data_IF_265880000813
#
_entry.id   IF_265880000813
#
_cell.length_a   1.000
_cell.length_b   1.000
_cell.length_c   1.000
_cell.angle_alpha   90.00
_cell.angle_beta   90.00
_cell.angle_gamma   90.00
#
_symmetry.space_group_name_H-M   'P 1'
#
loop_
_entity.id
_entity.type
_entity.pdbx_description
1 polymer ?
#
# COMPACT_ATOMS: atom_id res chain seq x y z
N UNK A 1 8.86 15.58 -26.92
CA UNK A 1 7.92 15.25 -26.00
C UNK A 1 8.93 14.13 -25.56
N UNK A 2 8.71 14.76 -24.10
CA UNK A 2 9.16 14.32 -23.03
C UNK A 2 8.08 12.22 -22.53
N UNK A 3 8.99 11.28 -22.80
CA UNK A 3 8.16 9.91 -22.64
C UNK A 3 7.83 9.88 -21.05
N UNK A 4 6.39 10.07 -21.01
CA UNK A 4 5.87 10.10 -19.24
C UNK A 4 6.37 8.49 -18.96
N UNK A 5 7.17 7.97 -18.08
CA UNK A 5 7.63 6.62 -17.63
C UNK A 5 6.51 6.70 -16.81
N UNK A 6 5.60 5.85 -16.73
CA UNK A 6 5.05 4.90 -15.77
C UNK A 6 5.79 4.05 -14.95
N UNK A 7 5.60 4.51 -13.45
CA UNK A 7 6.46 3.72 -12.47
C UNK A 7 5.79 3.07 -11.89
N UNK A 8 5.64 1.60 -12.00
CA UNK A 8 4.57 0.48 -11.75
C UNK A 8 5.23 -0.10 -10.41
N UNK A 9 4.11 -0.62 -9.70
CA UNK A 9 3.88 -0.87 -8.14
C UNK A 9 3.34 -2.14 -8.23
N UNK A 10 3.37 -3.30 -7.71
CA UNK A 10 2.89 -4.71 -7.75
C UNK A 10 1.98 -4.68 -6.64
N UNK A 11 0.65 -4.98 -6.33
CA UNK A 11 0.02 -5.00 -5.21
C UNK A 11 -0.13 -6.51 -4.67
N UNK A 12 0.46 -7.45 -3.92
CA UNK A 12 0.65 -8.90 -3.68
C UNK A 12 -0.51 -8.42 -2.32
N UNK A 13 -1.60 -9.82 -2.92
CA UNK A 13 -2.74 -10.06 -2.27
C UNK A 13 -3.03 -11.86 -2.78
N UNK A 14 -3.30 -12.33 -1.78
CA UNK A 14 -4.00 -13.45 -2.16
C UNK A 14 -2.84 -15.30 -2.20
N UNK A 15 -3.09 -15.81 -3.37
CA UNK A 15 -1.63 -16.74 -3.42
C UNK A 15 -0.02 -16.12 -3.94
N UNK A 16 -0.23 -15.01 -4.51
CA UNK A 16 1.11 -13.96 -4.23
C UNK A 16 1.48 -13.37 -3.11
N UNK A 17 0.59 -13.11 -2.09
CA UNK A 17 1.57 -13.07 -0.46
C UNK A 17 1.60 -14.15 -0.15
N UNK A 18 1.21 -14.91 -0.26
CA UNK A 18 1.43 -16.65 0.09
C UNK A 18 2.61 -17.10 -0.14
N UNK A 19 2.66 -17.20 -1.52
CA UNK A 19 3.89 -17.79 -1.84
C UNK A 19 5.16 -17.04 -1.42
N UNK A 20 5.70 -15.64 -1.42
CA UNK A 20 5.91 -14.62 -0.19
C UNK A 20 6.27 -15.50 0.95
N UNK A 21 4.83 -15.73 1.71
CA UNK A 21 5.27 -15.64 3.18
C UNK A 21 5.91 -17.19 3.46
N UNK A 22 5.67 -18.33 2.45
CA UNK A 22 6.26 -19.25 2.47
C UNK A 22 7.42 -19.69 1.74
N UNK A 23 7.86 -18.66 0.65
CA UNK A 23 9.39 -18.50 0.91
C UNK A 23 9.71 -19.02 -0.68
N UNK A 24 8.62 -18.81 -1.59
CA UNK A 24 8.93 -18.81 -3.24
C UNK A 24 8.65 -16.98 -3.87
N UNK A 25 9.86 -16.78 -4.30
CA UNK A 25 10.37 -15.36 -4.73
C UNK A 25 10.11 -15.73 -5.98
N UNK A 26 10.09 -16.45 -7.16
CA UNK A 26 10.07 -16.70 -8.44
C UNK A 26 8.94 -15.63 -9.29
N UNK A 27 7.74 -15.33 -8.65
CA UNK A 27 6.84 -14.48 -9.30
C UNK A 27 7.24 -12.53 -8.96
N UNK A 28 8.21 -12.54 -7.64
CA UNK A 28 8.77 -11.11 -7.42
C UNK A 28 9.48 -11.20 -8.34
N UNK A 29 10.76 -11.94 -8.65
CA UNK A 29 12.09 -11.90 -9.90
C UNK A 29 11.48 -11.66 -11.09
N UNK A 30 10.45 -12.48 -11.18
CA UNK A 30 9.29 -12.34 -12.93
C UNK A 30 9.35 -10.36 -12.63
N UNK A 31 8.03 -10.18 -11.76
CA UNK A 31 7.63 -8.17 -11.41
C UNK A 31 8.86 -7.22 -12.03
N UNK A 32 10.57 -7.87 -11.38
CA UNK A 32 11.24 -7.27 -11.00
C UNK A 32 11.89 -7.35 -12.82
N UNK A 33 11.92 -8.44 -13.55
CA UNK A 33 11.89 -8.40 -14.85
C UNK A 33 11.41 -7.47 -15.49
N UNK A 34 9.74 -7.44 -15.56
CA UNK A 34 9.03 -6.97 -16.31
C UNK A 34 8.94 -5.17 -15.91
N UNK A 35 9.88 -4.42 -15.52
CA UNK A 35 9.88 -3.25 -14.92
C UNK A 35 9.31 -2.98 -13.78
N UNK A 36 8.76 -3.78 -12.75
CA UNK A 36 8.37 -3.47 -11.56
C UNK A 36 9.29 -2.96 -10.49
N UNK A 37 9.33 -1.82 -9.67
CA UNK A 37 10.42 -1.15 -8.70
C UNK A 37 9.69 -1.43 -7.48
N UNK A 38 8.71 -1.44 -7.34
CA UNK A 38 8.01 -1.34 -5.81
C UNK A 38 7.13 -2.70 -6.23
N UNK A 39 6.73 -3.31 -4.67
CA UNK A 39 5.88 -4.53 -4.59
C UNK A 39 5.17 -4.24 -3.04
N UNK A 40 3.99 -4.32 -2.55
CA UNK A 40 3.76 -4.10 -1.42
C UNK A 40 2.97 -5.62 -1.02
N UNK A 41 3.19 -6.36 0.46
CA UNK A 41 3.01 -7.15 0.73
C UNK A 41 1.84 -7.20 2.01
N UNK A 42 1.12 -7.49 1.31
CA UNK A 42 -0.60 -7.27 2.11
C UNK A 42 -0.96 -9.01 2.93
N UNK A 43 -0.03 -9.28 3.88
CA UNK A 43 0.25 -10.28 4.79
C UNK A 43 -1.71 -10.43 5.93
N UNK A 44 -2.79 -10.15 5.12
CA UNK A 44 -3.73 -10.29 5.96
C UNK A 44 -5.18 -11.35 5.58
N UNK A 45 -6.07 -11.93 6.14
CA UNK A 45 -6.92 -12.56 5.57
C UNK A 45 -8.08 -11.77 4.95
N UNK A 46 -8.22 -10.42 5.50
CA UNK A 46 -9.26 -9.82 4.03
C UNK A 46 -8.50 -9.96 2.99
N UNK A 47 -6.91 -9.98 2.44
CA UNK A 47 -6.27 -10.31 1.21
C UNK A 47 -6.21 -11.40 0.79
N UNK A 48 -7.31 -12.59 1.10
CA UNK A 48 -7.09 -14.08 1.19
C UNK A 48 -5.42 -14.47 1.28
N UNK A 49 -4.68 -14.50 2.34
CA UNK A 49 -3.72 -14.59 3.15
C UNK A 49 -4.05 -15.15 4.18
N UNK A 50 -3.17 -16.68 4.74
CA UNK A 50 -3.25 -17.09 5.98
C UNK A 50 -2.00 -17.13 6.55
N UNK A 51 -1.97 -16.23 8.10
CA UNK A 51 -0.67 -15.83 8.69
C UNK A 51 -0.79 -17.05 9.91
N UNK A 52 -0.19 -17.98 9.81
CA UNK A 52 -0.49 -19.10 11.19
C UNK A 52 0.76 -18.57 12.22
N UNK A 53 0.24 -18.49 13.42
CA UNK A 53 1.34 -18.11 14.49
C UNK A 53 2.57 -18.88 14.76
N UNK A 54 2.03 -20.17 14.41
CA UNK A 54 3.62 -20.83 14.70
C UNK A 54 4.90 -20.98 13.54
N UNK A 55 4.14 -20.05 12.68
CA UNK A 55 5.15 -19.84 11.56
C UNK A 55 5.80 -18.28 11.07
N UNK A 56 5.29 -17.48 11.87
CA UNK A 56 5.90 -16.18 12.09
C UNK A 56 7.00 -15.86 11.75
N UNK A 57 7.74 -16.38 12.38
CA UNK A 57 9.70 -17.01 12.73
C UNK A 57 9.90 -17.13 11.12
N UNK A 58 9.32 -18.03 10.51
CA UNK A 58 9.42 -18.48 9.17
C UNK A 58 9.42 -17.32 8.12
N UNK A 59 8.41 -17.04 8.30
CA UNK A 59 7.78 -15.87 7.56
C UNK A 59 8.53 -14.54 7.03
N UNK A 60 8.65 -14.33 8.60
CA UNK A 60 10.16 -13.33 8.77
C UNK A 60 11.10 -13.60 7.92
N UNK A 61 11.94 -14.76 8.04
CA UNK A 61 12.85 -15.22 7.19
C UNK A 61 12.47 -14.95 5.93
N UNK A 62 11.58 -15.46 5.13
CA UNK A 62 11.48 -15.48 3.82
C UNK A 62 10.94 -14.39 3.55
N UNK A 63 10.67 -13.02 4.33
CA UNK A 63 10.43 -11.77 3.68
C UNK A 63 11.85 -11.42 3.72
N UNK A 64 12.49 -11.62 4.56
CA UNK A 64 14.21 -11.14 4.16
C UNK A 64 15.19 -11.38 3.36
N UNK A 65 14.62 -13.18 2.83
CA UNK A 65 15.76 -13.91 1.74
C UNK A 65 14.67 -12.80 0.70
N UNK A 66 13.02 -12.91 0.33
CA UNK A 66 13.02 -12.18 -0.70
C UNK A 66 13.21 -10.58 -0.94
N UNK A 67 13.36 -10.04 0.12
CA UNK A 67 14.23 -8.84 -0.21
C UNK A 67 15.27 -8.10 -0.47
N UNK A 68 16.43 -9.65 0.18
CA UNK A 68 17.59 -9.57 -0.30
C UNK A 68 17.89 -10.00 -2.09
N UNK A 69 17.02 -10.72 -2.13
CA UNK A 69 17.31 -11.82 -3.49
C UNK A 69 16.71 -10.41 -4.94
N UNK A 70 15.64 -9.24 -4.68
CA UNK A 70 15.94 -8.31 -5.27
C UNK A 70 16.00 -6.98 -4.77
N UNK A 71 17.59 -6.97 -4.39
CA UNK A 71 17.49 -5.66 -3.49
C UNK A 71 17.36 -4.23 -3.82
N UNK A 72 17.24 -4.19 -5.14
CA UNK A 72 17.10 -2.54 -5.72
C UNK A 72 15.43 -2.36 -6.38
N UNK A 73 14.83 -3.56 -5.46
CA UNK A 73 13.11 -3.57 -5.58
C UNK A 73 12.69 -3.01 -3.99
N UNK A 74 11.84 -2.11 -4.07
CA UNK A 74 11.09 -1.90 -2.64
C UNK A 74 10.23 -2.78 -2.69
N UNK A 75 10.21 -3.09 -1.30
CA UNK A 75 9.21 -3.47 -0.30
C UNK A 75 8.56 -2.82 0.33
N UNK A 76 7.14 -2.97 0.51
CA UNK A 76 6.00 -1.88 0.85
C UNK A 76 5.40 -3.06 1.93
N UNK A 77 5.98 -3.22 3.25
CA UNK A 77 4.95 -3.78 4.34
C UNK A 77 3.57 -3.13 4.88
N UNK A 78 2.98 -4.02 4.80
CA UNK A 78 1.29 -3.23 5.13
C UNK A 78 1.64 -3.87 6.69
N UNK A 79 1.12 -2.44 7.50
CA UNK A 79 1.32 -2.21 9.12
C UNK A 79 -0.40 -2.22 9.73
N UNK A 80 -0.49 -2.85 10.44
CA UNK A 80 -2.20 -3.31 10.87
C UNK A 80 -1.66 -3.95 12.01
N UNK A 81 -2.80 -4.06 12.99
CA UNK A 81 -2.90 -5.30 14.14
C UNK A 81 -2.54 -6.90 13.33
N UNK A 82 -2.92 -7.85 12.21
CA UNK A 82 -2.71 -8.71 12.07
C UNK A 82 -1.46 -8.83 11.59
N UNK A 83 -0.82 -8.33 11.15
CA UNK A 83 0.31 -8.54 10.18
C UNK A 83 1.38 -8.36 11.58
N UNK A 84 1.16 -7.14 12.94
CA UNK A 84 1.67 -7.05 13.94
C UNK A 84 2.92 -7.65 14.25
N UNK A 85 2.68 -9.06 14.65
CA UNK A 85 4.01 -10.28 14.51
C UNK A 85 4.86 -10.15 13.35
N UNK A 86 4.92 -9.60 11.87
CA UNK A 86 5.85 -9.87 11.12
C UNK A 86 6.32 -8.38 11.14
N UNK A 87 5.49 -7.25 11.04
CA UNK A 87 6.37 -6.33 10.64
C UNK A 87 7.19 -5.57 11.92
N UNK A 88 6.50 -5.81 12.93
CA UNK A 88 7.56 -5.59 14.40
C UNK A 88 8.71 -6.16 14.28
N UNK A 89 9.39 -7.51 13.74
CA UNK A 89 10.26 -7.90 13.60
C UNK A 89 11.52 -7.38 12.46
N UNK A 90 10.24 -7.30 11.39
CA UNK A 90 11.25 -6.62 10.07
C UNK A 90 11.72 -5.17 10.43
N UNK A 91 11.26 -4.22 11.43
CA UNK A 91 11.17 -2.94 11.51
C UNK A 91 12.66 -3.03 12.51
N UNK A 92 12.91 -4.08 13.88
CA UNK A 92 13.59 -4.15 14.44
C UNK A 92 15.23 -4.10 13.47
N UNK A 93 14.83 -5.40 12.09
CA UNK A 93 16.34 -5.24 11.70
C UNK A 93 16.06 -4.85 10.09
N UNK A 94 15.47 -3.47 9.83
CA UNK A 94 14.64 -3.31 8.55
C UNK A 94 16.52 -3.45 7.59
N UNK A 95 15.61 -3.99 6.16
CA UNK A 95 16.51 -3.92 5.26
C UNK A 95 16.89 -2.17 4.62
N UNK A 96 17.37 -1.96 3.86
CA UNK A 96 17.28 -0.46 3.13
C UNK A 96 16.60 -0.57 2.22
N UNK A 97 15.85 -1.49 1.57
CA UNK A 97 14.84 -1.40 0.41
C UNK A 97 13.31 -2.07 0.92
N UNK A 98 13.18 -1.65 2.37
CA UNK A 98 11.66 -1.64 3.01
C UNK A 98 11.61 -0.40 3.24
N UNK A 99 9.94 -0.56 2.97
CA UNK A 99 9.36 0.71 3.22
C UNK A 99 7.83 0.40 4.15
N UNK A 100 7.22 0.72 4.90
CA UNK A 100 5.98 0.36 5.72
C UNK A 100 4.90 1.42 5.45
N UNK A 101 3.46 0.81 5.45
CA UNK A 101 2.45 1.29 4.90
C UNK A 101 1.34 1.01 6.04
N UNK A 102 1.13 2.80 6.60
CA UNK A 102 0.28 1.80 7.93
C UNK A 102 -0.97 2.01 7.38
N UNK A 103 -2.04 0.95 7.15
CA UNK A 103 -3.39 1.17 6.69
C UNK A 103 -4.14 -0.05 7.82
N UNK A 104 -4.83 0.43 8.66
CA UNK A 104 -5.46 0.33 9.82
C UNK A 104 -6.86 -0.34 9.57
N UNK A 105 -7.05 0.13 7.67
CA UNK A 105 -8.01 -0.60 7.86
C UNK A 105 -8.08 -1.86 6.75
N UNK A 106 -6.67 -2.41 6.69
CA UNK A 106 -6.72 -3.54 5.65
C UNK A 106 -7.51 -3.30 4.55
N UNK A 107 -7.42 -2.44 3.94
CA UNK A 107 -8.34 -2.23 2.33
C UNK A 107 -9.84 -2.07 2.53
N UNK A 108 -10.13 -2.03 3.88
CA UNK A 108 -11.92 -2.26 3.82
C UNK A 108 -12.29 -0.57 3.78
N UNK A 109 -11.55 0.48 3.72
CA UNK A 109 -12.26 1.75 4.09
C UNK A 109 -12.46 2.67 4.89
N UNK A 110 -11.75 1.88 5.75
CA UNK A 110 -12.27 2.52 7.27
C UNK A 110 -11.17 3.52 7.55
N UNK A 111 -11.88 4.70 8.46
CA UNK A 111 -11.11 6.11 8.41
C UNK A 111 -10.13 5.81 9.57
N UNK A 112 -8.77 6.41 8.94
CA UNK A 112 -7.87 6.42 10.35
C UNK A 112 -7.58 7.75 11.07
N UNK A 113 -7.44 7.29 11.96
CA UNK A 113 -7.38 9.00 12.98
C UNK A 113 -6.16 8.59 13.62
N UNK A 114 -5.12 7.78 13.70
CA UNK A 114 -4.20 8.13 14.03
C UNK A 114 -2.96 8.07 12.94
N UNK A 115 -1.89 8.42 13.14
CA UNK A 115 -1.07 8.36 12.27
C UNK A 115 0.36 8.35 12.55
N UNK A 116 1.36 7.32 12.71
CA UNK A 116 2.22 6.95 13.96
C UNK A 116 3.62 8.36 13.10
N UNK A 117 4.14 8.74 14.27
CA UNK A 117 5.39 9.79 13.25
C UNK A 117 6.62 8.84 12.65
N UNK A 118 6.57 9.60 11.66
CA UNK A 118 8.29 8.74 10.81
C UNK A 118 9.52 8.69 11.58
N UNK A 119 9.47 9.43 12.56
CA UNK A 119 10.67 9.67 13.87
C UNK A 119 10.78 8.31 14.70
N UNK A 120 9.42 7.99 14.43
CA UNK A 120 9.44 6.09 15.03
C UNK A 120 10.42 5.30 14.69
N UNK A 121 10.55 5.55 13.05
CA UNK A 121 11.79 4.49 12.62
C UNK A 121 12.71 5.55 11.36
N UNK A 122 13.13 6.45 11.74
CA UNK A 122 13.90 7.39 10.74
C UNK A 122 14.84 6.98 9.71
N UNK A 123 14.57 5.40 9.85
CA UNK A 123 15.56 5.06 8.45
C UNK A 123 14.76 4.48 7.29
N UNK A 124 13.03 4.52 8.30
CA UNK A 124 12.66 3.77 7.05
C UNK A 124 11.05 4.42 6.72
N UNK A 125 11.18 4.30 4.88
CA UNK A 125 10.08 4.98 4.65
C UNK A 125 8.89 4.94 4.92
N UNK A 126 7.76 5.57 5.29
CA UNK A 126 6.67 5.03 5.24
C UNK A 126 5.52 6.33 4.72
N UNK A 127 4.18 5.40 4.62
CA UNK A 127 3.01 6.21 3.77
C UNK A 127 1.89 5.55 4.49
N UNK A 128 0.53 6.59 4.54
CA UNK A 128 -0.47 6.16 5.11
C UNK A 128 -2.07 5.90 4.04
N UNK A 129 -2.30 4.68 4.79
CA UNK A 129 -3.50 4.23 4.10
C UNK A 129 -4.73 4.21 4.48
N UNK A 130 -6.07 3.93 3.65
CA UNK A 130 -7.24 3.44 4.61
C UNK A 130 -8.32 4.42 4.41
N UNK A 131 -9.41 4.18 3.59
CA UNK A 131 -10.37 4.88 3.36
C UNK A 131 -10.14 6.21 2.66
N UNK A 132 -9.35 7.14 2.50
CA UNK A 132 -8.61 8.63 1.89
C UNK A 132 -9.29 8.11 0.18
N UNK A 133 -10.24 9.13 0.18
CA UNK A 133 -10.97 9.46 -1.16
C UNK A 133 -11.04 11.27 -1.42
N UNK A 134 -12.07 11.26 -1.93
CA UNK A 134 -12.25 13.26 -2.04
C UNK A 134 -12.70 13.41 -1.15
N UNK A 135 -13.72 13.03 -0.10
CA UNK A 135 -14.55 13.72 1.00
C UNK A 135 -13.28 13.58 1.88
N UNK A 136 -12.37 12.58 2.31
CA UNK A 136 -11.91 12.90 3.44
C UNK A 136 -9.85 12.84 3.38
N UNK A 137 -9.56 13.19 2.08
CA UNK A 137 -8.01 13.70 1.55
C UNK A 137 -7.30 14.57 2.55
N UNK A 138 -8.48 15.75 2.46
CA UNK A 138 -8.16 17.04 2.93
C UNK A 138 -7.42 17.19 4.32
N UNK A 139 -8.56 16.50 5.28
CA UNK A 139 -8.49 16.02 6.74
C UNK A 139 -7.06 15.39 6.92
N UNK A 140 -7.36 13.86 6.06
CA UNK A 140 -6.31 13.51 6.18
C UNK A 140 -4.54 13.91 6.01
N UNK A 141 -4.34 15.16 5.56
CA UNK A 141 -3.27 15.43 4.75
C UNK A 141 -3.30 16.14 5.98
N UNK A 142 -3.82 17.60 6.51
CA UNK A 142 -3.96 18.17 7.61
C UNK A 142 -3.77 17.25 8.54
N UNK A 143 -3.85 15.61 9.07
CA UNK A 143 -3.57 14.77 10.15
C UNK A 143 -1.87 14.29 9.89
N UNK A 144 -1.82 14.24 8.70
CA UNK A 144 -0.46 13.52 7.99
C UNK A 144 0.50 14.98 8.12
N UNK A 145 0.02 15.89 8.23
CA UNK A 145 1.31 16.96 8.32
C UNK A 145 1.58 17.30 9.84
N UNK A 146 0.20 17.01 10.83
CA UNK A 146 0.49 17.38 12.17
C UNK A 146 2.06 15.95 12.29
N UNK A 147 1.68 14.70 12.21
CA UNK A 147 2.41 14.04 12.43
C UNK A 147 3.41 13.92 11.86
N UNK A 148 4.21 14.71 10.65
CA UNK A 148 5.29 14.63 10.09
C UNK A 148 5.58 16.38 10.24
N UNK A 149 5.19 16.96 11.19
CA UNK A 149 5.73 18.70 11.75
C UNK A 149 7.19 18.32 12.31
N UNK A 150 8.56 19.07 12.06
CA UNK A 150 10.05 18.92 12.30
C UNK A 150 10.83 17.44 11.76
N UNK A 151 9.89 16.92 10.89
CA UNK A 151 10.61 15.24 10.28
C UNK A 151 11.77 16.16 9.03
N UNK A 152 12.77 15.74 8.93
CA UNK A 152 13.40 16.26 7.99
C UNK A 152 13.03 16.01 7.03
N UNK A 153 13.44 16.89 5.69
CA UNK A 153 13.01 17.11 4.45
C UNK A 153 12.98 15.59 3.43
N UNK A 154 14.05 14.86 3.82
CA UNK A 154 14.80 13.30 3.11
C UNK A 154 13.82 12.15 3.65
N UNK A 155 12.72 12.60 5.13
CA UNK A 155 11.87 11.51 5.46
C UNK A 155 10.53 11.93 4.19
N UNK A 156 10.36 11.52 3.46
CA UNK A 156 9.33 11.59 2.78
C UNK A 156 8.30 10.82 2.74
N UNK A 157 7.20 11.26 3.23
CA UNK A 157 6.13 10.31 3.11
C UNK A 157 4.76 10.52 2.17
N UNK A 158 3.90 9.72 2.27
CA UNK A 158 3.56 9.67 0.96
C UNK A 158 1.67 8.95 1.60
N UNK A 159 0.56 8.76 0.57
CA UNK A 159 -0.63 8.73 1.25
C UNK A 159 -1.37 7.64 -0.41
N UNK A 160 -2.02 6.55 0.28
CA UNK A 160 -2.01 5.52 -0.76
C UNK A 160 -3.22 5.33 -0.69
N UNK A 161 -4.19 4.97 -1.57
CA UNK A 161 -5.45 5.18 -2.35
C UNK A 161 -6.13 4.31 -2.99
N UNK A 162 -6.99 3.40 -2.79
CA UNK A 162 -8.11 2.37 -3.71
C UNK A 162 -9.56 2.59 -3.40
N UNK A 163 -9.89 2.11 -2.14
CA UNK A 163 -11.22 1.62 -2.47
C UNK A 163 -12.27 2.82 -2.50
N UNK A 164 -11.84 3.73 -1.98
CA UNK A 164 -12.64 5.55 -1.84
C UNK A 164 -12.65 5.87 -3.25
N UNK A 165 -11.69 5.47 -4.64
CA UNK A 165 -11.20 5.72 -5.77
C UNK A 165 -12.25 5.12 -7.04
N UNK A 166 -12.78 3.80 -5.95
CA UNK A 166 -14.05 3.04 -7.00
C UNK A 166 -14.91 3.45 -7.15
N UNK A 167 -15.97 3.21 -7.84
CA UNK A 167 -17.48 3.43 -7.92
C UNK A 167 -18.18 2.18 -9.35
N UNK A 168 -19.27 1.96 -8.97
CA UNK A 168 -20.29 1.50 -9.20
C UNK A 168 -20.72 2.03 -10.64
N UNK A 169 -20.32 1.29 -11.75
CA UNK A 169 -20.98 2.01 -12.68
C UNK A 169 -22.44 0.94 -13.47
N UNK A 170 -23.56 1.33 -13.40
CA UNK A 170 -24.77 0.99 -13.74
C UNK A 170 -24.81 1.22 -15.61
N UNK A 171 -24.75 0.06 -15.95
CA UNK A 171 -25.21 -0.13 -17.46
C UNK A 171 -26.64 -0.73 -17.55
N UNK A 172 -27.85 0.02 -18.14
CA UNK A 172 -29.07 -0.65 -18.50
C UNK A 172 -28.86 -1.06 -19.90
N UNK A 173 -29.68 -2.76 -20.31
CA UNK A 173 -29.46 -2.86 -21.29
C UNK A 173 -31.38 -1.88 -21.63
N UNK A 174 -30.71 -1.22 -23.02
CA UNK A 174 -32.20 -0.63 -23.22
C UNK A 174 -33.51 -1.59 -24.04
N UNK A 175 -33.01 -2.82 -24.05
CA UNK A 175 -34.11 -3.46 -24.79
C UNK A 175 -34.74 -4.54 -23.59
N UNK A 176 -34.46 -5.14 -22.63
CA UNK A 176 -34.26 -6.13 -21.64
C UNK A 176 -35.02 -5.03 -20.55
N UNK A 177 -34.07 -4.21 -20.38
CA UNK A 177 -34.04 -3.33 -18.85
C UNK A 177 -33.12 -4.04 -17.63
N UNK A 178 -32.69 -4.84 -18.16
CA UNK A 178 -31.62 -5.69 -17.12
C UNK A 178 -30.36 -4.76 -16.81
N UNK A 179 -29.91 -4.67 -15.76
CA UNK A 179 -28.99 -4.10 -15.41
C UNK A 179 -27.43 -4.80 -15.31
N UNK A 180 -26.47 -4.22 -15.35
CA UNK A 180 -25.16 -4.49 -15.41
C UNK A 180 -24.40 -4.01 -14.57
N UNK A 181 -23.74 -4.16 -13.25
CA UNK A 181 -23.35 -3.34 -12.63
C UNK A 181 -21.53 -4.00 -12.72
N UNK A 182 -20.83 -2.93 -12.58
CA UNK A 182 -19.57 -2.59 -13.10
C UNK A 182 -18.54 -2.23 -11.92
N UNK A 183 -17.42 -3.02 -11.32
CA UNK A 183 -16.59 -1.79 -10.45
C UNK A 183 -15.86 -1.67 -11.16
N UNK A 184 -15.70 -0.22 -11.15
CA UNK A 184 -14.55 0.71 -12.00
C UNK A 184 -13.92 1.48 -10.81
N UNK A 185 -12.79 1.50 -11.15
CA UNK A 185 -11.41 2.72 -11.00
C UNK A 185 -12.02 4.12 -11.54
N UNK A 186 -12.17 5.17 -10.61
CA UNK A 186 -12.61 6.47 -10.96
C UNK A 186 -12.12 7.49 -11.23
N UNK A 187 -11.54 7.62 -12.32
CA UNK A 187 -10.36 8.67 -12.88
C UNK A 187 -10.72 10.03 -12.40
N UNK A 188 -12.52 10.30 -11.90
CA UNK A 188 -12.74 11.39 -11.86
C UNK A 188 -12.37 11.73 -10.13
N UNK A 189 -13.08 10.73 -9.23
CA UNK A 189 -12.36 10.83 -8.36
C UNK A 189 -10.80 10.84 -7.84
N UNK A 190 -10.05 10.52 -8.66
CA UNK A 190 -8.50 10.45 -8.32
C UNK A 190 -7.99 11.71 -8.86
N UNK A 191 -9.03 12.58 -9.96
CA UNK A 191 -8.07 14.04 -10.34
C UNK A 191 -8.82 14.74 -9.26
N UNK A 192 -9.79 14.57 -7.98
CA UNK A 192 -10.77 15.47 -7.41
C UNK A 192 -9.69 15.16 -6.20
N UNK A 193 -8.90 14.01 -5.92
CA UNK A 193 -8.11 14.01 -4.55
C UNK A 193 -6.67 14.88 -4.71
N UNK A 194 -5.97 14.41 -6.54
CA UNK A 194 -4.96 15.85 -6.71
C UNK A 194 -5.31 16.73 -6.34
N UNK A 195 -6.34 17.22 -7.22
CA UNK A 195 -6.39 18.93 -7.17
C UNK A 195 -6.54 19.17 -5.82
N UNK A 196 -7.43 18.82 -4.53
CA UNK A 196 -7.33 18.84 -2.75
C UNK A 196 -5.81 18.92 -2.47
N UNK A 197 -5.12 17.78 -3.26
CA UNK A 197 -3.70 17.64 -2.50
C UNK A 197 -2.52 19.17 -2.82
N UNK A 198 -3.14 19.50 -4.33
CA UNK A 198 -1.92 20.06 -4.77
C UNK A 198 -2.74 21.51 -3.71
N UNK A 199 -3.93 21.80 -2.89
CA UNK A 199 -3.97 23.41 -2.33
C UNK A 199 -2.97 23.06 -1.23
N UNK A 200 -2.51 21.79 -0.70
CA UNK A 200 -1.50 21.27 0.72
C UNK A 200 -0.42 21.68 -0.13
N UNK A 201 0.17 21.87 -0.95
CA UNK A 201 1.40 21.93 -1.73
C UNK A 201 2.54 20.78 -1.92
N UNK A 202 1.68 19.60 -1.48
CA UNK A 202 1.90 18.42 -2.24
C UNK A 202 2.25 18.39 -3.63
N UNK A 203 3.34 17.97 -4.32
CA UNK A 203 3.90 17.86 -5.84
C UNK A 203 4.15 16.21 -6.30
#
# INVERSE_FOLDING_TARGET
>A
RETVSIRLAGHLCGNRCQEVLDGDFSFIQELYSLGYRRVQVNATAANSVTVDPERINQYVQNIFLCMRSVSKMEFIIQCNEETKPIYTQLMADPTPNMSVLYDASCGKGVRVSTFPSPMLHPTIRCGYAGGIGPDSIAEILTGVRAATEGVPAYNKVWVDMESSLRTIVVEKNKVDQSETRRDVFSIDKVFACILIAEQFGMK
#
